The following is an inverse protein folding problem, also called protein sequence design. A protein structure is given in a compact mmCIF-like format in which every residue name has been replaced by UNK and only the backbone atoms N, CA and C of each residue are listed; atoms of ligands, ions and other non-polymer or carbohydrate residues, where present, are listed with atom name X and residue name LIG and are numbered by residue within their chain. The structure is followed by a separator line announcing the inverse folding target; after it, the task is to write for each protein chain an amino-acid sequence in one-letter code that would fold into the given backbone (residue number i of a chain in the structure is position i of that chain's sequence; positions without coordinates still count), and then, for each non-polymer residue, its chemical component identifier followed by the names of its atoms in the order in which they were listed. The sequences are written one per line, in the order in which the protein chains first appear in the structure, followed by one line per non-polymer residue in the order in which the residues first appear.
data_IF_991772074968
#
_entry.id   IF_991772074968
#
_cell.length_a   1.000
_cell.length_b   1.000
_cell.length_c   1.000
_cell.angle_alpha   90.00
_cell.angle_beta   90.00
_cell.angle_gamma   90.00
#
_symmetry.space_group_name_H-M   'P 1'
#
loop_
_entity.id
_entity.type
_entity.pdbx_description
1 polymer ?
#
# COMPACT_ATOMS: atom_id res chain seq x y z
N UNK A 1 18.89 -39.00 18.63
CA UNK A 1 19.10 -38.09 19.44
C UNK A 1 17.63 -37.31 19.64
N UNK A 2 17.11 -38.15 21.28
CA UNK A 2 15.95 -37.46 21.28
C UNK A 2 15.93 -35.53 21.37
N UNK A 3 15.57 -34.99 20.98
CA UNK A 3 15.90 -33.87 21.64
C UNK A 3 14.53 -33.21 22.21
N UNK A 4 14.42 -33.16 23.87
CA UNK A 4 13.40 -32.26 24.11
C UNK A 4 12.90 -30.96 23.69
N UNK A 5 11.74 -31.30 23.17
CA UNK A 5 11.42 -29.97 22.44
C UNK A 5 11.26 -29.03 23.67
N UNK A 6 12.09 -28.28 23.72
CA UNK A 6 11.73 -26.89 25.34
C UNK A 6 10.79 -26.03 23.91
N UNK A 7 9.50 -25.58 24.75
CA UNK A 7 8.80 -24.38 24.22
C UNK A 7 9.35 -23.22 24.44
N UNK A 8 9.86 -22.29 23.86
CA UNK A 8 10.05 -20.97 24.18
C UNK A 8 8.86 -20.40 22.89
N UNK A 9 7.71 -19.88 23.06
CA UNK A 9 6.39 -19.54 22.49
C UNK A 9 7.24 -17.59 22.53
N UNK A 10 8.83 -17.44 23.20
CA UNK A 10 8.95 -16.37 23.09
C UNK A 10 10.25 -15.80 23.10
N UNK A 11 11.52 -16.02 22.38
CA UNK A 11 13.21 -15.85 22.24
C UNK A 11 13.33 -14.31 23.17
N UNK A 12 12.86 -13.35 22.73
CA UNK A 12 13.50 -11.84 23.01
C UNK A 12 11.90 -11.32 23.64
N UNK A 13 11.74 -10.91 24.56
CA UNK A 13 11.35 -9.88 25.27
C UNK A 13 11.23 -8.37 25.55
N UNK A 14 10.91 -7.52 24.87
CA UNK A 14 11.48 -6.20 24.82
C UNK A 14 9.97 -5.11 25.62
N UNK A 15 10.43 -4.98 26.93
CA UNK A 15 9.48 -3.65 27.12
C UNK A 15 9.68 -2.39 27.87
N UNK A 16 9.29 -1.43 27.76
CA UNK A 16 9.53 -0.04 28.04
C UNK A 16 10.23 1.01 26.80
N UNK A 17 9.48 2.21 27.15
CA UNK A 17 9.93 3.30 26.35
C UNK A 17 11.26 3.89 26.22
N UNK A 18 11.73 3.25 26.77
CA UNK A 18 14.06 3.90 27.00
C UNK A 18 14.28 2.66 27.25
N UNK A 19 13.78 1.77 26.98
CA UNK A 19 14.52 0.30 26.67
C UNK A 19 15.00 0.14 25.43
N UNK A 20 16.71 -0.30 25.18
CA UNK A 20 17.03 -0.05 23.42
C UNK A 20 17.75 -1.38 23.75
N UNK A 21 17.71 -2.54 22.32
CA UNK A 21 17.99 -4.28 22.58
C UNK A 21 19.21 -3.91 21.13
N UNK A 22 20.13 -4.04 21.43
CA UNK A 22 20.61 -4.50 19.60
C UNK A 22 20.97 -6.33 19.55
N UNK A 23 20.47 -7.54 18.53
CA UNK A 23 20.29 -8.67 18.30
C UNK A 23 21.26 -8.66 17.39
N UNK A 24 22.67 -9.42 17.78
CA UNK A 24 23.65 -9.52 16.42
C UNK A 24 23.72 -11.03 16.14
N UNK A 25 23.86 -11.71 15.12
CA UNK A 25 24.37 -12.54 14.55
C UNK A 25 23.25 -13.82 15.50
N UNK A 26 22.08 -13.94 16.28
CA UNK A 26 21.42 -14.62 17.00
C UNK A 26 20.12 -15.08 16.21
N UNK A 27 20.28 -16.30 16.90
CA UNK A 27 18.95 -17.03 15.89
C UNK A 27 17.99 -17.12 17.20
N UNK A 28 16.90 -16.12 16.54
CA UNK A 28 15.54 -16.23 17.44
C UNK A 28 14.69 -17.21 16.85
N UNK A 29 14.85 -18.37 17.55
CA UNK A 29 13.72 -19.21 17.14
C UNK A 29 12.18 -19.58 18.42
N UNK A 30 11.31 -19.59 18.07
CA UNK A 30 10.23 -19.87 18.65
C UNK A 30 9.55 -21.10 18.29
N UNK A 31 8.91 -21.92 19.38
CA UNK A 31 8.34 -22.79 19.09
C UNK A 31 7.27 -23.32 20.54
N UNK A 32 6.57 -23.45 20.33
CA UNK A 32 5.50 -24.38 21.48
C UNK A 32 5.32 -26.07 21.57
N UNK A 33 6.02 -26.16 22.07
CA UNK A 33 5.85 -27.65 22.80
C UNK A 33 5.02 -28.02 23.86
N UNK A 34 4.53 -28.70 24.45
CA UNK A 34 3.75 -29.15 25.77
C UNK A 34 2.77 -27.94 26.13
N UNK A 35 3.24 -27.90 27.13
CA UNK A 35 2.45 -27.33 28.20
C UNK A 35 2.22 -25.66 27.88
N UNK A 36 3.32 -25.16 26.58
CA UNK A 36 3.48 -24.05 26.16
C UNK A 36 2.76 -23.68 24.88
N UNK A 37 2.01 -25.43 24.82
CA UNK A 37 1.14 -25.35 22.87
C UNK A 37 0.16 -24.29 23.17
N UNK A 38 -0.83 -24.29 24.31
CA UNK A 38 -1.56 -23.28 24.03
C UNK A 38 -1.42 -21.48 23.72
N UNK A 39 -0.21 -21.04 24.44
CA UNK A 39 0.58 -19.65 24.50
C UNK A 39 0.80 -19.46 22.77
N UNK A 40 -0.10 -18.34 22.50
CA UNK A 40 -0.03 -17.75 21.28
C UNK A 40 1.95 -17.46 21.19
N UNK A 41 2.32 -17.72 19.71
CA UNK A 41 4.19 -17.50 19.72
C UNK A 41 4.42 -16.33 19.45
N UNK A 42 4.84 -15.77 20.03
CA UNK A 42 5.47 -14.39 19.33
C UNK A 42 7.13 -14.45 19.53
N UNK A 43 8.11 -14.48 18.19
CA UNK A 43 9.26 -14.85 18.65
C UNK A 43 9.96 -13.67 18.85
N UNK A 44 9.63 -12.56 18.74
CA UNK A 44 10.43 -11.46 19.06
C UNK A 44 8.96 -10.21 19.48
N UNK A 45 9.15 -10.00 20.83
CA UNK A 45 7.89 -9.17 21.51
C UNK A 45 8.54 -7.95 21.96
N UNK A 46 8.03 -7.02 21.38
CA UNK A 46 8.76 -5.54 21.42
C UNK A 46 7.25 -4.41 22.45
N UNK A 47 7.38 -4.04 23.47
CA UNK A 47 5.75 -3.44 23.88
C UNK A 47 6.47 -1.86 24.50
N UNK A 48 6.93 -0.68 23.27
CA UNK A 48 7.51 -0.15 23.16
C UNK A 48 8.55 0.14 23.03
N UNK A 49 9.67 -0.64 23.29
CA UNK A 49 10.67 -0.91 22.99
C UNK A 49 11.66 -0.63 22.01
N UNK A 50 12.71 -0.02 21.78
CA UNK A 50 13.74 -0.16 20.59
C UNK A 50 14.35 -1.53 20.27
N UNK A 51 14.01 -1.94 18.82
CA UNK A 51 14.69 -3.25 18.75
C UNK A 51 15.58 -3.57 17.29
N UNK A 52 16.94 -3.66 17.39
CA UNK A 52 17.37 -3.80 16.10
C UNK A 52 17.96 -5.27 15.88
N UNK A 53 17.72 -5.90 14.83
CA UNK A 53 17.99 -7.78 14.75
C UNK A 53 19.20 -7.86 13.39
N UNK A 54 20.51 -7.92 13.40
CA UNK A 54 21.45 -7.44 12.73
C UNK A 54 21.70 -9.53 12.75
N UNK A 55 21.45 -9.88 11.15
CA UNK A 55 22.57 -10.99 10.71
C UNK A 55 21.46 -12.32 11.54
N UNK A 56 21.87 -13.42 11.88
CA UNK A 56 21.20 -14.69 12.21
C UNK A 56 19.84 -14.79 11.77
N UNK A 57 19.27 -15.55 12.67
CA UNK A 57 18.05 -16.09 11.92
C UNK A 57 16.85 -15.52 13.17
N UNK A 58 15.41 -15.47 12.32
CA UNK A 58 14.36 -15.37 12.71
C UNK A 58 13.43 -16.54 12.69
N UNK A 59 13.14 -17.69 13.36
CA UNK A 59 12.27 -19.06 12.82
C UNK A 59 11.27 -18.91 13.96
N UNK A 60 10.06 -19.06 12.90
CA UNK A 60 8.49 -18.95 13.47
C UNK A 60 7.94 -19.98 12.51
N UNK A 61 7.95 -20.99 11.93
CA UNK A 61 8.07 -21.66 10.83
C UNK A 61 6.60 -23.28 11.40
N UNK A 62 6.58 -23.06 12.88
CA UNK A 62 5.87 -24.83 13.46
C UNK A 62 4.35 -24.04 13.57
N UNK A 63 4.18 -22.72 13.35
CA UNK A 63 3.07 -22.17 13.40
C UNK A 63 1.88 -21.43 12.63
N UNK A 64 1.32 -20.70 12.39
CA UNK A 64 0.56 -19.96 10.85
C UNK A 64 -0.25 -18.93 11.79
N UNK A 65 -0.25 -19.01 13.52
CA UNK A 65 -1.07 -18.38 14.92
C UNK A 65 0.25 -17.35 15.81
N UNK A 66 -0.11 -15.99 15.04
CA UNK A 66 1.21 -15.33 16.39
C UNK A 66 1.93 -14.61 15.19
N UNK A 67 3.01 -14.33 15.41
CA UNK A 67 3.94 -13.47 14.43
C UNK A 67 5.63 -13.97 14.66
N UNK A 68 6.51 -13.78 13.77
CA UNK A 68 7.83 -13.64 14.12
C UNK A 68 8.01 -12.59 14.99
N UNK A 69 7.80 -11.51 14.51
CA UNK A 69 7.68 -9.89 15.40
C UNK A 69 6.29 -9.41 16.08
N UNK A 70 6.33 -9.39 17.29
CA UNK A 70 4.44 -8.25 18.25
C UNK A 70 5.26 -7.19 18.05
N UNK A 71 4.94 -5.95 17.76
CA UNK A 71 5.20 -4.38 17.88
C UNK A 71 3.73 -4.16 18.47
N UNK A 72 3.95 -3.86 19.90
CA UNK A 72 3.02 -3.56 20.58
C UNK A 72 3.17 -2.57 21.65
N UNK A 73 2.30 -1.50 21.82
CA UNK A 73 2.24 0.07 22.71
C UNK A 73 2.33 -0.08 24.33
N UNK A 74 3.19 0.32 25.10
CA UNK A 74 2.96 0.10 25.96
C UNK A 74 2.00 1.38 26.73
N UNK A 75 1.21 0.96 27.39
CA UNK A 75 0.68 1.84 28.68
C UNK A 75 1.97 3.15 29.66
N UNK A 76 2.45 4.00 28.43
CA UNK A 76 2.88 5.53 29.04
C UNK A 76 2.66 6.73 28.76
N UNK A 77 2.57 7.10 30.20
CA UNK A 77 2.07 8.78 30.19
C UNK A 77 3.08 9.84 29.69
N UNK A 78 4.10 9.51 29.85
CA UNK A 78 5.48 9.97 30.28
C UNK A 78 5.99 10.29 29.05
N UNK A 79 6.59 9.02 27.81
CA UNK A 79 7.15 9.22 26.42
C UNK A 79 6.76 8.72 25.17
N UNK A 80 7.22 9.88 24.41
CA UNK A 80 5.93 10.26 23.39
C UNK A 80 6.12 9.32 22.09
N UNK A 81 6.46 7.99 22.58
CA UNK A 81 6.68 6.41 21.02
C UNK A 81 6.02 5.60 21.80
N UNK A 82 5.11 5.05 21.95
CA UNK A 82 4.64 3.87 23.04
C UNK A 82 4.47 2.78 22.39
N UNK A 83 4.26 2.60 20.99
CA UNK A 83 4.88 1.48 20.14
C UNK A 83 6.21 0.94 20.01
N UNK A 84 7.26 1.78 20.13
CA UNK A 84 8.61 1.47 20.18
C UNK A 84 8.99 1.33 18.82
N UNK A 85 10.15 0.98 18.06
CA UNK A 85 10.61 0.46 16.96
C UNK A 85 10.88 -0.65 17.03
N UNK A 86 11.15 -1.44 15.76
CA UNK A 86 12.03 -2.72 14.66
C UNK A 86 12.49 -2.38 13.72
N UNK A 87 13.51 -3.10 13.72
CA UNK A 87 14.26 -2.68 12.68
C UNK A 87 15.60 -4.27 12.32
N UNK A 88 15.34 -4.51 11.16
CA UNK A 88 15.72 -5.95 10.90
C UNK A 88 16.80 -5.65 9.56
N UNK A 89 18.29 -6.42 9.62
CA UNK A 89 19.09 -6.56 8.58
C UNK A 89 19.69 -7.65 8.43
N UNK A 90 19.58 -8.22 7.16
CA UNK A 90 20.26 -9.58 6.49
C UNK A 90 19.71 -10.61 7.47
N UNK A 91 18.96 -10.73 7.96
CA UNK A 91 18.51 -11.56 9.12
C UNK A 91 17.84 -12.49 8.15
N UNK A 92 18.02 -14.14 8.04
CA UNK A 92 17.09 -14.94 7.19
C UNK A 92 15.66 -15.22 8.16
N UNK A 93 14.92 -15.38 7.56
CA UNK A 93 13.45 -15.61 8.05
C UNK A 93 13.37 -16.33 7.27
N UNK A 94 12.21 -17.55 8.59
CA UNK A 94 12.19 -18.96 8.20
C UNK A 94 10.30 -18.68 9.16
N UNK A 95 9.48 -18.20 8.42
CA UNK A 95 7.91 -18.09 8.85
C UNK A 95 7.11 -18.77 8.21
N UNK A 96 5.95 -19.41 9.27
CA UNK A 96 4.53 -19.78 8.39
C UNK A 96 3.50 -18.69 9.03
N UNK A 97 3.65 -17.90 10.18
CA UNK A 97 2.76 -16.81 10.52
C UNK A 97 3.56 -15.60 9.69
N UNK A 98 3.01 -13.98 9.76
CA UNK A 98 2.96 -12.85 9.91
C UNK A 98 4.69 -13.05 10.37
N UNK A 99 5.77 -12.27 9.69
CA UNK A 99 6.86 -11.73 10.06
C UNK A 99 6.84 -10.73 10.86
N UNK A 100 6.05 -9.84 10.97
CA UNK A 100 5.79 -8.55 11.66
C UNK A 100 4.66 -8.55 12.07
N UNK A 101 3.98 -8.27 13.03
CA UNK A 101 2.38 -8.19 13.44
C UNK A 101 2.60 -6.47 13.89
N UNK A 102 1.72 -5.38 13.82
CA UNK A 102 1.66 -4.25 14.66
C UNK A 102 0.24 -4.16 15.40
N UNK A 103 0.14 -4.40 16.49
CA UNK A 103 -1.39 -4.61 17.24
C UNK A 103 -1.24 -3.90 18.72
N UNK A 104 -2.31 -3.29 19.00
CA UNK A 104 -2.66 -3.50 20.25
C UNK A 104 -3.54 -4.45 21.01
N UNK A 105 -2.84 -5.23 21.16
CA UNK A 105 -3.88 -6.86 21.91
C UNK A 105 -4.50 -6.28 23.07
N UNK A 106 -3.47 -5.15 24.08
CA UNK A 106 -3.58 -4.68 25.50
C UNK A 106 -4.84 -4.21 25.63
N UNK A 107 -5.19 -3.19 24.33
CA UNK A 107 -6.30 -2.04 24.59
C UNK A 107 -5.83 -1.14 25.34
N UNK A 108 -4.56 -0.80 25.07
CA UNK A 108 -3.56 0.81 25.53
C UNK A 108 -4.61 1.71 25.19
N UNK A 109 -5.33 2.41 25.63
CA UNK A 109 -6.20 3.96 25.32
C UNK A 109 -4.90 4.76 24.46
N UNK A 110 -5.71 5.26 23.54
CA UNK A 110 -5.13 6.55 22.47
C UNK A 110 -3.45 6.44 22.29
N UNK A 111 -2.52 5.51 21.98
CA UNK A 111 -1.31 5.21 21.77
C UNK A 111 -0.53 5.70 20.67
N UNK A 112 0.64 6.41 20.94
CA UNK A 112 1.36 7.54 20.15
C UNK A 112 2.05 6.41 19.36
N UNK A 113 1.46 6.52 18.24
CA UNK A 113 2.33 5.89 17.21
C UNK A 113 3.07 6.46 16.15
N UNK A 114 3.24 7.81 15.86
CA UNK A 114 3.42 8.67 14.90
C UNK A 114 5.33 8.66 14.58
N UNK A 115 5.50 7.84 15.72
CA UNK A 115 7.43 8.27 15.99
C UNK A 115 7.92 6.66 15.72
N UNK A 116 7.20 5.54 15.34
CA UNK A 116 6.85 4.59 15.45
C UNK A 116 7.29 3.95 13.99
N UNK A 117 8.32 2.97 13.86
CA UNK A 117 8.73 2.40 12.32
C UNK A 117 9.25 0.96 12.62
N UNK A 118 8.75 0.74 11.49
CA UNK A 118 9.68 -0.96 11.46
C UNK A 118 10.03 -1.01 10.15
N UNK A 119 11.23 -1.67 10.32
CA UNK A 119 12.34 -1.57 8.93
C UNK A 119 13.09 -3.16 9.07
N UNK A 120 12.47 -3.75 7.45
CA UNK A 120 12.70 -4.83 7.12
C UNK A 120 13.87 -4.66 6.17
N UNK A 121 15.39 -5.19 5.92
CA UNK A 121 15.76 -4.46 4.96
C UNK A 121 17.01 -5.85 4.54
N UNK A 122 17.21 -6.54 3.55
CA UNK A 122 18.13 -7.46 3.13
C UNK A 122 17.67 -8.79 3.52
N UNK A 123 16.51 -8.61 4.23
CA UNK A 123 15.55 -10.16 4.79
C UNK A 123 15.57 -11.51 4.05
N UNK A 124 15.90 -12.43 4.02
CA UNK A 124 15.91 -13.69 3.04
C UNK A 124 15.53 -14.91 3.33
N UNK A 125 14.95 -15.81 2.66
CA UNK A 125 14.62 -16.95 3.39
C UNK A 125 12.99 -17.30 3.03
N UNK A 126 12.57 -17.51 3.92
CA UNK A 126 10.79 -18.60 3.42
C UNK A 126 9.73 -18.20 4.18
N UNK A 127 8.68 -18.17 3.43
CA UNK A 127 7.39 -18.23 4.05
C UNK A 127 6.60 -19.07 3.08
N UNK A 128 5.83 -19.66 4.47
CA UNK A 128 5.15 -21.10 3.95
C UNK A 128 4.04 -20.53 3.48
N UNK A 129 3.21 -19.55 3.92
CA UNK A 129 2.06 -20.27 3.77
C UNK A 129 1.25 -18.77 2.80
N UNK A 130 0.05 -18.60 2.69
CA UNK A 130 -0.99 -17.01 2.34
C UNK A 130 -1.87 -17.13 2.76
N UNK A 131 -1.89 -16.25 3.94
CA UNK A 131 -2.99 -16.19 4.90
C UNK A 131 -3.15 -15.16 5.33
N UNK A 132 -2.48 -13.87 5.11
CA UNK A 132 -2.11 -12.58 5.33
C UNK A 132 -0.85 -11.71 4.89
N UNK A 133 -0.64 -10.54 5.35
CA UNK A 133 0.20 -10.09 5.03
C UNK A 133 1.47 -10.56 5.57
N UNK A 134 2.64 -10.11 5.05
CA UNK A 134 3.85 -10.42 6.24
C UNK A 134 3.85 -9.67 6.61
N UNK A 135 4.12 -8.46 6.73
CA UNK A 135 4.06 -7.92 7.40
C UNK A 135 2.27 -7.04 7.65
N UNK A 136 1.86 -6.47 8.53
CA UNK A 136 0.45 -6.13 8.91
C UNK A 136 0.62 -5.78 10.19
N UNK A 137 -0.21 -4.81 10.34
CA UNK A 137 -1.45 -4.01 11.05
C UNK A 137 -2.40 -4.52 11.34
N UNK A 138 -2.73 -5.04 12.74
CA UNK A 138 -3.79 -5.71 13.03
C UNK A 138 -5.18 -4.78 13.55
N UNK A 139 -5.99 -5.48 13.12
CA UNK A 139 -7.28 -4.82 13.53
C UNK A 139 -7.31 -3.60 14.59
N UNK A 140 -6.98 -4.03 15.85
CA UNK A 140 -6.85 -3.48 17.13
C UNK A 140 -6.44 -2.23 17.04
N UNK A 141 -4.81 -1.85 15.55
CA UNK A 141 -4.45 -0.49 15.61
C UNK A 141 -4.54 -0.31 14.16
N UNK A 142 -5.42 -0.47 13.46
CA UNK A 142 -5.61 -0.35 12.33
C UNK A 142 -6.35 0.88 11.78
N UNK A 143 -7.00 1.45 12.50
CA UNK A 143 -7.76 2.64 12.18
C UNK A 143 -6.24 4.05 12.68
N UNK A 144 -5.38 3.65 13.87
CA UNK A 144 -5.06 4.88 14.48
C UNK A 144 -3.49 4.30 14.68
N UNK A 145 -2.71 3.43 13.97
CA UNK A 145 -1.63 3.39 13.66
C UNK A 145 -0.65 4.76 12.41
N UNK A 146 -0.25 5.57 13.08
CA UNK A 146 0.46 6.35 11.93
C UNK A 146 2.00 6.60 12.26
N UNK A 147 2.77 5.05 11.77
CA UNK A 147 3.87 4.81 12.22
C UNK A 147 4.38 4.77 10.47
N UNK A 148 5.22 4.14 10.68
CA UNK A 148 6.23 3.71 9.16
C UNK A 148 6.63 2.37 8.84
N UNK A 149 5.99 2.09 8.15
CA UNK A 149 6.88 0.40 7.55
C UNK A 149 7.68 0.54 6.51
N UNK A 150 9.12 0.26 6.38
CA UNK A 150 10.17 0.01 5.51
C UNK A 150 10.54 -0.87 4.90
N UNK A 151 10.47 -1.52 3.99
CA UNK A 151 10.93 -2.14 3.10
C UNK A 151 11.79 -2.20 2.00
N UNK A 152 13.26 -2.66 2.07
CA UNK A 152 14.27 -2.99 1.39
C UNK A 152 15.10 -4.10 0.89
N UNK A 153 14.98 -4.20 -0.89
CA UNK A 153 16.25 -5.34 -0.85
C UNK A 153 15.49 -6.80 -0.23
N UNK A 154 14.38 -7.30 -0.24
CA UNK A 154 13.94 -8.09 0.38
C UNK A 154 14.19 -9.51 -0.86
N UNK A 155 14.74 -10.61 -0.57
CA UNK A 155 14.96 -12.18 -0.79
C UNK A 155 14.02 -13.35 -0.18
N UNK A 156 12.43 -13.32 -0.37
CA UNK A 156 12.11 -14.51 0.23
C UNK A 156 11.54 -15.45 -0.92
N UNK A 157 11.36 -16.80 -0.73
CA UNK A 157 10.40 -17.69 -1.60
C UNK A 157 9.39 -18.35 -0.71
N UNK A 158 8.55 -17.41 -1.46
CA UNK A 158 6.75 -18.59 -1.19
C UNK A 158 6.51 -19.91 -2.09
N UNK A 159 6.15 -20.80 -1.39
CA UNK A 159 6.29 -22.41 -2.35
C UNK A 159 5.59 -22.63 -3.27
N UNK A 160 4.50 -21.31 -3.19
CA UNK A 160 3.26 -21.30 -3.98
C UNK A 160 2.89 -19.66 -4.20
N UNK A 161 2.69 -19.35 -5.30
CA UNK A 161 2.05 -17.96 -5.57
C UNK A 161 1.10 -17.23 -4.76
N UNK A 162 1.85 -16.75 -3.94
CA UNK A 162 0.98 -15.66 -2.93
C UNK A 162 -0.24 -14.60 -3.51
N UNK A 163 -1.50 -14.49 -3.41
CA UNK A 163 -2.55 -13.76 -3.86
C UNK A 163 -3.34 -12.82 -2.45
N UNK A 164 -2.39 -12.92 -1.07
CA UNK A 164 -2.63 -11.87 -0.35
C UNK A 164 -1.36 -11.01 -0.24
N UNK A 165 -1.95 -9.39 -0.14
CA UNK A 165 -0.67 -8.42 0.07
C UNK A 165 0.37 -8.88 0.53
N UNK A 166 1.53 -8.38 0.36
CA UNK A 166 2.77 -8.42 1.29
C UNK A 166 2.83 -7.43 2.32
N UNK A 167 2.31 -6.55 2.36
CA UNK A 167 2.21 -5.22 3.49
C UNK A 167 0.42 -4.86 3.92
N UNK A 168 0.37 -5.46 4.72
CA UNK A 168 -1.26 -4.76 4.91
C UNK A 168 -1.14 -3.72 6.41
N UNK A 169 -1.96 -2.22 5.86
CA UNK A 169 -1.15 -0.99 7.14
C UNK A 169 -2.34 -0.76 6.95
N UNK A 170 -3.05 0.55 7.87
CA UNK A 170 -3.64 1.29 8.33
C UNK A 170 -4.01 2.27 7.65
N UNK A 171 -5.07 3.19 7.62
CA UNK A 171 -5.27 4.55 6.32
C UNK A 171 -4.01 5.69 6.93
N UNK A 172 -3.60 5.67 8.01
CA UNK A 172 -2.69 6.63 8.82
C UNK A 172 -1.00 5.76 8.24
N UNK A 173 -1.31 5.11 8.00
CA UNK A 173 0.47 4.34 8.51
C UNK A 173 1.03 4.71 7.14
N UNK A 174 2.49 5.03 7.40
CA UNK A 174 3.37 5.15 5.94
C UNK A 174 4.15 3.94 5.70
N UNK A 175 4.08 3.46 4.15
CA UNK A 175 4.54 2.42 3.73
C UNK A 175 5.32 3.16 2.79
N UNK A 176 7.00 2.51 2.70
CA UNK A 176 7.89 2.89 2.04
C UNK A 176 8.50 1.43 1.00
N UNK A 177 7.75 1.29 0.22
CA UNK A 177 8.38 0.03 -0.61
C UNK A 177 9.08 -0.26 -1.74
N UNK A 178 10.48 -1.04 -1.23
CA UNK A 178 11.12 -1.22 -2.64
C UNK A 178 10.30 -2.20 -3.72
N UNK A 179 10.36 -1.65 -4.79
CA UNK A 179 10.07 -1.94 -5.97
C UNK A 179 10.00 -3.57 -6.89
N UNK A 180 11.64 -3.88 -6.11
CA UNK A 180 12.43 -5.33 -6.08
C UNK A 180 10.43 -5.96 -5.25
N UNK A 181 10.45 -5.86 -4.39
CA UNK A 181 9.60 -6.58 -3.61
C UNK A 181 10.17 -7.80 -3.10
N UNK A 182 9.30 -8.81 -2.81
CA UNK A 182 9.84 -9.87 -1.77
C UNK A 182 10.49 -10.58 -2.08
N UNK A 183 10.62 -11.16 -3.47
CA UNK A 183 11.13 -12.57 -3.79
C UNK A 183 10.16 -12.98 -4.57
N UNK A 184 10.47 -14.53 -4.50
CA UNK A 184 9.98 -15.32 -5.39
C UNK A 184 8.26 -15.69 -4.86
N UNK A 185 7.66 -15.74 -5.70
CA UNK A 185 6.26 -16.02 -5.45
C UNK A 185 5.38 -15.09 -4.60
N UNK A 186 6.38 -13.71 -4.16
CA UNK A 186 5.40 -12.74 -3.69
C UNK A 186 4.80 -11.64 -4.69
N UNK A 187 3.56 -11.13 -3.83
CA UNK A 187 2.64 -9.84 -4.98
C UNK A 187 3.77 -9.08 -5.10
N UNK A 188 3.85 -8.38 -6.43
CA UNK A 188 4.81 -8.04 -6.73
C UNK A 188 3.95 -6.20 -6.93
N UNK A 189 5.05 -5.39 -7.85
CA UNK A 189 3.90 -3.88 -8.26
C UNK A 189 3.23 -3.28 -6.80
N UNK A 190 2.36 -1.87 -6.87
CA UNK A 190 2.30 -1.49 -5.86
C UNK A 190 0.63 -2.08 -5.51
N UNK A 191 0.45 -2.81 -5.67
CA UNK A 191 -0.64 -3.68 -5.34
C UNK A 191 0.14 -4.98 -3.78
N UNK A 192 1.17 -5.14 -4.00
CA UNK A 192 1.80 -6.01 -2.89
C UNK A 192 1.56 -4.98 -1.33
N UNK A 193 0.96 -3.92 -1.41
CA UNK A 193 0.54 -3.02 -0.23
C UNK A 193 -0.77 -3.11 -0.39
N UNK A 194 -1.83 -3.21 0.66
CA UNK A 194 -3.01 -2.76 0.75
C UNK A 194 -3.38 -1.80 2.07
N UNK A 195 -3.85 -0.77 2.20
CA UNK A 195 -4.23 0.48 3.05
C UNK A 195 -3.13 1.20 2.91
N UNK A 196 -3.22 1.77 3.84
CA UNK A 196 -1.99 2.81 3.86
C UNK A 196 -1.47 4.04 2.73
N UNK A 197 -0.75 4.80 3.71
CA UNK A 197 -0.26 5.67 2.72
C UNK A 197 0.81 5.45 2.22
N UNK A 198 1.11 4.64 0.78
CA UNK A 198 2.18 4.23 0.26
C UNK A 198 2.99 5.65 -0.96
N UNK A 199 4.36 5.14 -0.24
CA UNK A 199 5.28 6.15 -1.28
C UNK A 199 6.15 5.36 -1.91
N UNK A 200 5.93 6.17 -3.01
CA UNK A 200 6.33 5.32 -4.67
C UNK A 200 7.45 5.74 -6.02
N UNK A 201 7.74 5.50 -6.66
CA UNK A 201 8.14 7.10 -8.02
C UNK A 201 7.13 6.92 -8.69
N UNK A 202 7.54 7.88 -9.58
CA UNK A 202 6.96 8.15 -10.45
C UNK A 202 6.14 6.78 -11.76
N UNK A 203 4.46 6.28 -11.50
CA UNK A 203 4.44 5.27 -11.76
C UNK A 203 2.50 5.16 -12.26
N UNK A 204 2.05 4.77 -13.39
CA UNK A 204 0.42 4.71 -13.71
C UNK A 204 -0.31 4.64 -12.23
N UNK A 205 -0.98 5.14 -12.13
CA UNK A 205 -2.11 5.22 -10.76
C UNK A 205 -3.78 4.34 -11.28
N UNK A 206 -3.84 5.14 -12.37
CA UNK A 206 -4.90 5.01 -13.52
C UNK A 206 -5.02 5.07 -14.39
N UNK A 207 -5.58 3.72 -15.14
CA UNK A 207 -5.61 3.73 -16.54
C UNK A 207 -6.89 3.31 -16.85
N UNK A 208 -7.66 4.44 -17.13
CA UNK A 208 -9.34 4.03 -17.65
C UNK A 208 -9.06 4.40 -19.14
N UNK A 209 -9.95 3.10 -20.23
CA UNK A 209 -10.20 2.80 -21.60
C UNK A 209 -11.28 2.76 -21.55
N UNK A 210 -11.66 2.85 -23.27
CA UNK A 210 -12.80 3.31 -24.29
C UNK A 210 -14.54 3.27 -23.21
N UNK A 211 -13.93 4.98 -23.82
CA UNK A 211 -15.44 5.79 -24.05
C UNK A 211 -16.58 5.85 -25.02
N UNK A 212 -16.73 3.91 -24.41
CA UNK A 212 -18.00 3.85 -25.63
C UNK A 212 -19.24 4.57 -26.10
N UNK A 213 -19.14 5.13 -27.40
CA UNK A 213 -20.45 5.19 -27.78
C UNK A 213 -21.29 6.29 -27.24
N UNK A 214 -20.53 6.99 -26.30
CA UNK A 214 -21.26 8.58 -25.28
C UNK A 214 -21.89 9.69 -26.24
N UNK A 215 -22.88 10.30 -26.15
CA UNK A 215 -23.33 10.95 -27.30
C UNK A 215 -22.69 12.33 -26.43
N UNK A 216 -21.72 13.31 -27.31
CA UNK A 216 -21.53 14.17 -26.42
C UNK A 216 -22.32 15.41 -27.27
N UNK A 217 -22.48 16.62 -26.61
CA UNK A 217 -23.18 18.06 -27.21
C UNK A 217 -22.39 18.97 -27.09
N UNK A 218 -23.03 20.28 -27.22
CA UNK A 218 -22.16 21.18 -26.89
C UNK A 218 -22.10 22.25 -25.49
N UNK A 219 -22.25 21.12 -24.82
CA UNK A 219 -22.40 21.36 -23.16
C UNK A 219 -21.15 20.49 -22.53
N UNK A 220 -20.46 20.92 -21.89
CA UNK A 220 -19.37 20.37 -21.20
C UNK A 220 -20.68 18.77 -20.87
N UNK A 221 -19.37 17.63 -21.14
CA UNK A 221 -20.15 15.88 -20.48
C UNK A 221 -18.65 15.41 -19.77
N UNK A 222 -19.11 14.78 -19.35
CA UNK A 222 -17.84 13.75 -18.45
C UNK A 222 -17.63 12.46 -19.28
N UNK A 223 -16.51 12.32 -19.51
CA UNK A 223 -16.64 11.30 -20.37
C UNK A 223 -15.82 10.20 -18.99
N UNK A 224 -17.01 8.72 -19.66
CA UNK A 224 -17.41 7.64 -18.13
C UNK A 224 -16.63 6.76 -19.21
N UNK A 225 -15.11 6.07 -18.59
CA UNK A 225 -14.50 5.41 -18.99
C UNK A 225 -14.96 4.10 -18.72
N UNK A 226 -15.35 2.75 -19.74
CA UNK A 226 -15.88 1.52 -18.90
C UNK A 226 -14.80 0.42 -18.84
N UNK A 227 -13.67 0.61 -19.17
CA UNK A 227 -12.55 -0.42 -19.11
C UNK A 227 -11.77 0.19 -18.33
N UNK A 228 -11.60 0.12 -16.95
CA UNK A 228 -10.71 0.26 -16.14
C UNK A 228 -9.46 -0.93 -15.93
N UNK A 229 -8.23 -0.10 -16.38
CA UNK A 229 -6.99 -1.34 -16.11
C UNK A 229 -6.59 -1.49 -15.06
N UNK A 230 -6.14 -2.87 -14.86
CA UNK A 230 -5.99 -3.45 -13.27
C UNK A 230 -4.87 -4.29 -13.84
N UNK A 231 -3.61 -3.64 -13.62
CA UNK A 231 -2.60 -4.71 -12.98
C UNK A 231 -1.62 -4.78 -12.23
N UNK A 232 -0.14 -4.77 -11.85
CA UNK A 232 0.88 -4.95 -10.43
C UNK A 232 0.22 -3.50 -9.33
N UNK A 233 0.24 -2.70 -10.43
CA UNK A 233 0.84 -0.93 -10.03
C UNK A 233 -1.02 -0.47 -10.09
N UNK A 234 -1.98 -0.39 -11.14
CA UNK A 234 -3.08 -0.27 -10.77
C UNK A 234 -4.19 -0.62 -10.04
N UNK A 235 -4.27 -2.06 -9.78
CA UNK A 235 -5.05 -2.52 -8.93
C UNK A 235 -5.48 -2.28 -7.97
N UNK A 236 -4.83 -1.89 -7.18
CA UNK A 236 -4.46 -1.10 -5.53
C UNK A 236 -5.30 0.22 -5.52
N UNK A 237 -6.14 0.86 -6.66
CA UNK A 237 -6.27 2.40 -6.89
C UNK A 237 -8.00 1.83 -7.36
N UNK A 238 -8.02 0.40 -7.43
CA UNK A 238 -9.78 0.45 -7.79
C UNK A 238 -10.86 1.09 -7.09
N UNK A 239 -10.47 1.71 -6.15
CA UNK A 239 -11.99 1.80 -5.35
C UNK A 239 -11.78 3.11 -5.51
N UNK A 240 -10.32 3.96 -5.96
CA UNK A 240 -10.93 4.93 -6.03
C UNK A 240 -11.23 5.43 -7.42
N UNK A 241 -11.47 4.59 -8.29
CA UNK A 241 -12.28 4.94 -9.88
C UNK A 241 -13.37 4.52 -9.46
N UNK A 242 -14.31 5.88 -9.57
CA UNK A 242 -15.87 5.92 -10.33
C UNK A 242 -16.35 6.24 -11.35
N UNK A 243 -17.06 5.83 -12.04
CA UNK A 243 -17.93 6.85 -13.22
C UNK A 243 -17.37 7.47 -14.23
N UNK A 244 -16.00 7.56 -14.57
CA UNK A 244 -14.80 8.11 -15.09
C UNK A 244 -14.30 8.85 -14.36
N UNK A 245 -14.66 9.08 -13.25
CA UNK A 245 -13.74 9.58 -12.18
C UNK A 245 -12.60 8.99 -11.37
N UNK A 246 -11.44 9.88 -10.86
CA UNK A 246 -10.36 9.13 -10.31
C UNK A 246 -10.65 10.07 -9.13
N UNK A 247 -10.90 9.34 -7.46
CA UNK A 247 -10.69 10.41 -6.25
C UNK A 247 -8.92 9.68 -5.57
N UNK A 248 -8.21 10.82 -5.57
CA UNK A 248 -7.13 11.02 -4.83
C UNK A 248 -7.00 10.19 -3.54
N UNK A 249 -6.80 9.27 -3.05
CA UNK A 249 -5.61 8.16 -2.14
C UNK A 249 -5.34 8.86 -0.99
N UNK A 250 -5.90 8.22 0.55
CA UNK A 250 -5.33 9.14 1.59
C UNK A 250 -3.80 9.03 1.36
N UNK A 251 -3.45 10.22 1.92
CA UNK A 251 -2.40 11.27 2.11
C UNK A 251 -2.50 12.27 0.71
N UNK A 252 -2.62 11.39 -0.38
CA UNK A 252 -2.60 12.66 -1.46
C UNK A 252 -1.54 12.12 -2.56
N UNK A 253 -1.12 12.80 -3.41
CA UNK A 253 -0.31 12.90 -5.01
C UNK A 253 0.46 13.47 -4.81
N UNK A 254 1.49 13.04 -5.40
CA UNK A 254 2.41 14.42 -6.40
C UNK A 254 3.36 14.01 -6.95
N UNK A 255 3.09 15.15 -8.70
CA UNK A 255 3.61 15.43 -9.59
C UNK A 255 2.95 14.84 -10.39
N UNK A 256 1.94 14.41 -10.15
CA UNK A 256 0.52 14.25 -10.87
C UNK A 256 0.43 14.66 -12.65
N UNK A 257 0.21 13.54 -13.67
CA UNK A 257 -0.14 14.26 -14.90
C UNK A 257 -0.88 13.43 -15.11
N UNK A 258 -1.75 14.02 -15.91
CA UNK A 258 -2.70 13.02 -16.94
C UNK A 258 -2.44 13.26 -18.60
N UNK A 259 -2.63 12.06 -18.81
CA UNK A 259 -3.11 11.94 -20.83
C UNK A 259 -4.24 11.77 -21.02
N UNK A 260 -4.72 12.13 -21.93
CA UNK A 260 -6.13 11.53 -22.43
C UNK A 260 -6.43 12.33 -23.19
N UNK A 261 -6.89 11.00 -24.42
CA UNK A 261 -7.16 10.98 -25.50
C UNK A 261 -8.88 10.03 -25.78
N UNK A 262 -10.06 11.28 -26.82
CA UNK A 262 -10.85 10.43 -27.12
C UNK A 262 -10.96 10.87 -28.67
N UNK A 263 -11.38 10.09 -29.27
CA UNK A 263 -11.92 10.27 -31.01
C UNK A 263 -13.55 9.92 -30.71
N UNK A 264 -13.96 11.19 -31.84
CA UNK A 264 -16.00 11.14 -32.52
C UNK A 264 -15.69 10.85 -33.82
N UNK A 265 -16.95 10.26 -33.90
CA UNK A 265 -17.44 9.23 -35.11
C UNK A 265 -17.97 10.36 -36.23
N UNK A 266 -17.69 11.32 -36.42
CA UNK A 266 -18.47 12.31 -37.09
C UNK A 266 -17.88 13.55 -37.74
N UNK A 267 -18.39 14.35 -38.49
CA UNK A 267 -17.76 15.75 -39.11
C UNK A 267 -17.95 17.05 -37.81
N UNK A 268 -18.11 16.65 -36.63
CA UNK A 268 -18.12 17.55 -35.88
C UNK A 268 -16.99 17.55 -34.84
N UNK A 269 -16.03 18.62 -34.77
CA UNK A 269 -14.52 18.76 -33.94
C UNK A 269 -15.16 18.67 -32.25
N UNK A 270 -14.35 17.67 -31.82
CA UNK A 270 -14.64 17.64 -30.05
C UNK A 270 -13.09 18.51 -29.62
N UNK A 271 -13.41 19.27 -28.39
CA UNK A 271 -12.88 19.60 -27.41
C UNK A 271 -12.88 18.62 -25.93
N UNK A 272 -11.63 18.95 -25.36
CA UNK A 272 -11.06 17.72 -24.19
C UNK A 272 -10.56 18.67 -23.63
N UNK A 273 -11.04 18.47 -22.27
CA UNK A 273 -10.12 19.44 -21.01
C UNK A 273 -10.04 18.40 -19.86
N UNK A 274 -9.31 18.57 -18.75
CA UNK A 274 -8.83 17.85 -17.68
C UNK A 274 -9.42 18.86 -16.56
N UNK A 275 -10.26 18.48 -15.62
CA UNK A 275 -10.81 18.78 -14.39
C UNK A 275 -10.38 18.35 -12.98
N UNK A 276 -9.97 19.01 -12.22
CA UNK A 276 -9.63 18.70 -10.56
C UNK A 276 -10.98 19.31 -10.04
N UNK A 277 -11.82 19.06 -9.48
CA UNK A 277 -12.52 19.36 -7.80
C UNK A 277 -11.80 19.02 -6.63
N UNK A 278 -11.18 20.18 -6.20
CA UNK A 278 -10.63 20.09 -4.75
C UNK A 278 -11.60 19.81 -3.82
N UNK A 279 -11.41 18.65 -3.17
CA UNK A 279 -12.49 18.32 -1.81
C UNK A 279 -13.68 19.28 -1.13
N UNK A 280 -14.40 19.63 -1.57
CA UNK A 280 -15.51 20.53 -1.15
C UNK A 280 -15.49 21.52 -1.30
N UNK A 281 -14.95 21.67 -3.10
CA UNK A 281 -15.04 23.23 -4.16
C UNK A 281 -15.36 22.77 -5.16
N UNK A 282 -15.73 23.72 -5.83
CA UNK A 282 -16.48 23.34 -7.44
C UNK A 282 -14.97 23.38 -8.39
N UNK A 283 -15.49 22.26 -9.80
CA UNK A 283 -14.34 21.74 -10.70
C UNK A 283 -13.80 23.00 -11.31
N UNK A 284 -12.79 23.30 -11.39
CA UNK A 284 -11.68 23.47 -12.07
C UNK A 284 -10.58 23.05 -12.88
N UNK A 285 -10.86 23.78 -14.21
CA UNK A 285 -10.42 23.30 -15.46
C UNK A 285 -8.23 23.80 -15.12
N UNK A 286 -7.98 22.50 -15.78
CA UNK A 286 -6.48 22.27 -15.26
C UNK A 286 -5.48 22.28 -16.28
N UNK A 287 -6.28 22.00 -17.98
CA UNK A 287 -6.05 21.72 -18.75
C UNK A 287 -5.84 23.32 -19.80
N UNK A 288 -5.10 23.17 -20.53
CA UNK A 288 -4.87 24.05 -22.14
C UNK A 288 -6.37 23.55 -22.84
N UNK A 289 -6.98 24.23 -23.50
CA UNK A 289 -8.19 23.47 -23.91
C UNK A 289 -7.48 22.97 -25.61
N UNK A 290 -7.27 22.12 -25.59
CA UNK A 290 -7.08 21.71 -27.24
C UNK A 290 -7.47 22.18 -28.91
N UNK A 291 -7.12 22.69 -29.62
CA UNK A 291 -7.72 22.69 -30.66
C UNK A 291 -8.14 21.77 -31.34
N UNK A 292 -9.65 21.86 -31.96
CA UNK A 292 -10.68 21.19 -32.80
C UNK A 292 -10.17 20.63 -33.80
N UNK A 293 -10.58 18.98 -33.29
CA UNK A 293 -10.22 17.63 -34.21
C UNK A 293 -10.80 16.97 -34.15
N UNK A 294 -11.10 15.74 -34.93
CA UNK A 294 -11.59 14.39 -34.28
C UNK A 294 -11.66 13.70 -33.43
N UNK A 295 -9.90 14.13 -33.51
CA UNK A 295 -9.46 13.38 -31.83
C UNK A 295 -8.83 14.39 -31.37
N UNK A 296 -9.21 14.36 -30.37
CA UNK A 296 -8.66 15.58 -29.30
C UNK A 296 -8.13 14.17 -27.84
N UNK A 297 -6.71 14.80 -27.71
CA UNK A 297 -5.44 14.74 -26.96
C UNK A 297 -5.11 15.78 -26.01
N UNK A 298 -5.26 15.48 -24.51
CA UNK A 298 -4.73 16.42 -23.94
C UNK A 298 -3.17 15.76 -23.26
N UNK A 299 -2.63 16.31 -22.76
CA UNK A 299 -1.83 16.16 -21.51
C UNK A 299 -1.32 17.36 -20.46
N UNK A 300 -1.49 17.51 -19.71
CA UNK A 300 -1.54 18.39 -18.47
C UNK A 300 -0.91 17.89 -17.33
N UNK A 301 0.16 18.57 -16.40
CA UNK A 301 0.63 18.43 -15.43
C UNK A 301 -0.43 19.45 -14.36
N UNK A 302 -0.65 18.52 -13.23
CA UNK A 302 -1.77 18.88 -12.79
C UNK A 302 -1.10 19.59 -11.17
N UNK A 303 0.35 19.20 -10.92
CA UNK A 303 1.05 19.54 -9.69
C UNK A 303 0.80 17.95 -8.41
N UNK A 304 0.85 19.02 -7.29
CA UNK A 304 0.69 18.21 -6.04
C UNK A 304 -1.60 17.76 -5.70
N UNK A 305 -1.85 16.90 -5.17
CA UNK A 305 -3.11 17.02 -5.31
C UNK A 305 -3.36 16.41 -3.59
N UNK A 306 -4.38 16.96 -3.42
CA UNK A 306 -4.83 16.42 -1.61
C UNK A 306 -5.72 15.08 -1.79
N UNK A 307 -5.59 14.85 -0.67
CA UNK A 307 -6.75 13.34 -0.31
C UNK A 307 -7.90 13.72 -0.90
N UNK A 308 -8.75 12.89 -1.80
CA UNK A 308 -10.26 13.27 -2.02
C UNK A 308 -10.55 14.48 -3.01
N UNK A 309 -9.15 15.02 -3.78
CA UNK A 309 -9.62 15.52 -4.59
C UNK A 309 -9.93 14.83 -5.73
N UNK A 310 -10.81 15.15 -6.93
CA UNK A 310 -10.98 14.58 -7.93
C UNK A 310 -10.62 14.82 -9.01
N UNK A 311 -10.05 13.73 -10.26
CA UNK A 311 -9.73 13.53 -11.89
C UNK A 311 -10.54 13.79 -12.63
N UNK A 312 -11.20 14.05 -13.61
CA UNK A 312 -11.85 13.58 -14.50
C UNK A 312 -11.52 14.71 -15.66
N UNK A 313 -12.50 14.00 -17.09
CA UNK A 313 -12.03 14.41 -18.00
C UNK A 313 -13.51 15.17 -18.80
N UNK A 314 -13.81 15.78 -19.25
CA UNK A 314 -14.87 16.42 -19.95
C UNK A 314 -14.70 16.87 -21.37
N UNK A 315 -15.53 16.80 -22.01
CA UNK A 315 -15.72 16.57 -23.48
C UNK A 315 -17.01 17.25 -24.28
N UNK A 316 -16.69 18.21 -25.27
CA UNK A 316 -17.53 18.94 -25.76
C UNK A 316 -17.20 19.23 -27.29
N UNK A 317 -18.71 19.33 -27.93
CA UNK A 317 -18.18 19.17 -29.43
C UNK A 317 -18.52 20.80 -29.73
N UNK A 318 -18.58 21.30 -30.96
CA UNK A 318 -18.82 22.96 -31.58
C UNK A 318 -20.42 22.75 -31.50
N UNK A 319 -20.98 22.08 -32.49
CA UNK A 319 -22.16 22.21 -32.97
C UNK A 319 -23.01 20.69 -32.95
N UNK A 320 -24.31 20.68 -32.87
CA UNK A 320 -25.29 19.08 -32.76
C UNK A 320 -25.06 17.96 -31.94
N UNK A 321 -24.88 17.29 -32.15
CA UNK A 321 -24.14 16.25 -31.44
C UNK A 321 -23.52 14.95 -31.77
N UNK A 322 -22.07 14.01 -31.23
CA UNK A 322 -21.82 13.51 -32.08
C UNK A 322 -21.22 12.25 -30.70
N UNK A 323 -21.18 10.99 -31.35
CA UNK A 323 -20.68 9.88 -30.25
C UNK A 323 -18.82 9.59 -30.74
N UNK A 324 -18.65 9.44 -29.18
CA UNK A 324 -17.16 8.59 -29.18
C UNK A 324 -17.12 6.96 -29.81
N UNK A 325 -15.84 7.16 -30.33
CA UNK A 325 -15.95 5.95 -31.37
C UNK A 325 -15.91 4.86 -30.44
N UNK A 326 -15.10 4.64 -28.98
CA UNK A 326 -14.57 3.76 -28.00
C UNK A 326 -13.37 2.90 -28.31
N UNK A 327 -13.03 1.59 -27.75
CA UNK A 327 -12.25 1.00 -28.12
C UNK A 327 -11.02 1.46 -27.13
N UNK A 328 -9.68 0.70 -27.06
CA UNK A 328 -8.36 1.13 -26.57
C UNK A 328 -7.85 2.36 -26.60
N UNK A 329 -7.82 2.90 -27.64
CA UNK A 329 -7.10 4.29 -28.27
C UNK A 329 -7.97 5.30 -27.80
N UNK A 330 -8.97 5.24 -26.64
CA UNK A 330 -9.47 6.03 -25.95
C UNK A 330 -9.71 6.02 -24.95
N UNK A 331 -8.54 6.82 -24.00
CA UNK A 331 -8.11 6.51 -23.15
C UNK A 331 -7.96 7.86 -21.91
N UNK A 332 -7.47 7.61 -20.57
CA UNK A 332 -7.27 8.30 -19.80
C UNK A 332 -5.98 7.66 -18.87
N UNK A 333 -4.92 8.49 -18.66
CA UNK A 333 -3.73 7.64 -17.60
C UNK A 333 -3.50 9.15 -16.78
N UNK A 334 -3.63 8.32 -15.88
CA UNK A 334 -2.73 9.24 -14.37
C UNK A 334 -1.46 8.63 -13.95
N UNK A 335 -0.79 9.47 -14.03
CA UNK A 335 0.76 9.16 -13.69
C UNK A 335 0.35 9.89 -12.45
N UNK A 336 1.41 9.57 -11.21
CA UNK A 336 1.69 9.74 -10.25
C UNK A 336 2.65 9.81 -9.72
N UNK A 337 3.39 10.07 -8.28
CA UNK A 337 4.50 9.63 -7.33
C UNK A 337 4.01 9.63 -6.16
N UNK A 338 5.20 9.63 -5.25
CA UNK A 338 4.29 10.24 -3.21
C UNK A 338 5.37 9.75 -2.78
#
# INVERSE_FOLDING_TARGET
MGGHTVGTPCAVKAIGTQCYINIIGFDAVSGAAGDLEPVTQYTITIVGAQVKHIGGELQHNNNIFGAGVLLSPIADPDFGNTYGNYSSSEVHTECAAQRVLIANLDGVPSPISNRSSVSVYGDHGYHSQDNGGLISVHDSSLADYAGSIHTDNMSLYAPVQRIQPNIVAGPLTHVYYDERGFGTNFVKGLQAVSGGILHFTERPVAILKNANGQTLNTSLNTVIWTEPTFNDDTYRWRTNISSGVFTVPTGGLKNVKVDSVIRINSGATVSLDIFVTPSGSSPIVRSLTMPKATTANVSTFLGDLAAGDKVFAQAKIDSGTAQTNGGALEMMVITASR
#
